data_IF_916865162453
#
_entry.id   IF_916865162453
#
_cell.length_a   1.000
_cell.length_b   1.000
_cell.length_c   1.000
_cell.angle_alpha   90.00
_cell.angle_beta   90.00
_cell.angle_gamma   90.00
#
_symmetry.space_group_name_H-M   'P 1'
#
loop_
_entity.id
_entity.type
_entity.pdbx_description
1 polymer ?
#
# COMPACT_ATOMS: atom_id res chain seq x y z
N UNK A 1 9.73 16.12 -25.45
CA UNK A 1 8.64 15.32 -25.70
C UNK A 1 7.86 15.69 -23.72
N UNK A 2 7.27 17.01 -23.50
CA UNK A 2 6.80 17.68 -22.22
C UNK A 2 6.34 18.47 -22.74
N UNK A 3 5.02 18.54 -22.64
CA UNK A 3 3.70 19.81 -22.85
C UNK A 3 2.80 19.43 -23.32
N UNK A 4 1.59 18.83 -22.34
CA UNK A 4 0.48 18.61 -22.66
C UNK A 4 -0.61 18.84 -21.10
N UNK A 5 -0.08 19.86 -20.11
CA UNK A 5 -1.00 19.73 -18.65
C UNK A 5 -0.81 21.32 -18.49
N UNK A 6 -1.51 21.81 -19.58
CA UNK A 6 -2.66 22.99 -18.58
C UNK A 6 -3.48 23.40 -19.74
N UNK A 7 -4.72 22.55 -19.97
CA UNK A 7 -6.05 22.99 -20.25
C UNK A 7 -6.81 23.46 -19.21
N UNK A 8 -7.60 24.57 -19.33
CA UNK A 8 -8.04 25.24 -17.90
C UNK A 8 -9.19 24.32 -17.62
N UNK A 9 -9.38 23.79 -16.40
CA UNK A 9 -10.87 23.57 -15.97
C UNK A 9 -11.86 24.54 -16.42
N UNK A 10 -12.67 23.99 -17.60
CA UNK A 10 -14.03 24.56 -17.54
C UNK A 10 -15.17 24.43 -16.85
N UNK A 11 -15.30 25.14 -16.00
CA UNK A 11 -15.87 25.50 -14.54
C UNK A 11 -17.36 24.84 -14.94
N UNK A 12 -17.47 23.34 -14.02
CA UNK A 12 -18.22 22.01 -14.09
C UNK A 12 -19.24 22.61 -13.01
N UNK A 13 -19.08 23.58 -12.34
CA UNK A 13 -19.98 24.04 -11.20
C UNK A 13 -20.59 25.50 -11.20
N UNK A 14 -20.67 25.65 -12.45
CA UNK A 14 -21.65 27.13 -13.25
C UNK A 14 -22.99 26.40 -12.24
N UNK A 15 -23.32 26.35 -11.29
CA UNK A 15 -25.02 26.35 -10.95
C UNK A 15 -25.56 27.25 -11.94
N UNK A 16 -26.30 26.70 -13.07
CA UNK A 16 -27.28 27.67 -13.61
C UNK A 16 -28.18 28.06 -12.80
N UNK A 17 -28.14 29.40 -13.02
CA UNK A 17 -28.75 30.68 -11.85
C UNK A 17 -30.49 29.99 -12.32
N UNK A 18 -31.02 29.84 -11.29
CA UNK A 18 -32.34 29.70 -11.66
C UNK A 18 -32.75 30.96 -12.19
N UNK A 19 -33.77 31.30 -13.23
CA UNK A 19 -34.15 32.38 -13.47
C UNK A 19 -35.39 32.89 -12.57
N UNK A 20 -34.72 33.77 -11.70
CA UNK A 20 -35.49 34.13 -10.92
C UNK A 20 -36.90 35.21 -11.39
N UNK A 21 -37.31 35.14 -12.74
CA UNK A 21 -38.20 35.90 -13.28
C UNK A 21 -38.84 34.61 -13.60
N UNK A 22 -38.68 33.35 -13.68
CA UNK A 22 -39.92 32.56 -13.61
C UNK A 22 -40.46 31.91 -12.43
N UNK A 23 -39.58 32.18 -11.27
CA UNK A 23 -40.18 32.07 -9.93
C UNK A 23 -41.11 33.30 -9.77
N UNK A 24 -41.05 34.46 -9.89
CA UNK A 24 -41.82 35.45 -9.47
C UNK A 24 -42.70 35.69 -10.26
N UNK A 25 -42.89 34.80 -11.62
CA UNK A 25 -43.97 35.37 -12.30
C UNK A 25 -45.75 34.49 -12.22
N UNK A 26 -45.11 33.21 -11.27
CA UNK A 26 -45.27 32.34 -10.85
C UNK A 26 -46.77 32.78 -9.82
N UNK A 27 -46.60 34.12 -9.28
CA UNK A 27 -47.38 34.83 -8.03
C UNK A 27 -48.27 36.10 -7.81
N UNK A 28 -48.28 36.07 -9.37
CA UNK A 28 -49.48 37.51 -9.95
C UNK A 28 -50.68 36.90 -10.64
N UNK A 29 -51.62 36.25 -10.93
CA UNK A 29 -52.00 35.55 -11.77
C UNK A 29 -53.10 35.19 -10.79
N UNK A 30 -53.63 35.76 -9.64
CA UNK A 30 -55.00 35.14 -9.36
C UNK A 30 -55.91 36.33 -8.54
N UNK A 31 -56.67 37.15 -9.25
CA UNK A 31 -57.94 37.81 -9.10
C UNK A 31 -58.70 38.74 -9.98
N UNK A 32 -59.71 38.02 -10.58
CA UNK A 32 -61.02 39.18 -10.94
C UNK A 32 -61.53 38.76 -12.51
N UNK A 33 -62.41 38.34 -12.17
CA UNK A 33 -64.24 37.96 -12.99
C UNK A 33 -64.06 38.31 -14.43
N UNK A 34 -64.59 38.13 -15.49
CA UNK A 34 -65.81 38.41 -16.25
C UNK A 34 -65.89 37.26 -17.18
N UNK A 35 -66.95 36.65 -17.25
CA UNK A 35 -68.43 36.13 -17.92
C UNK A 35 -68.16 35.04 -18.99
N UNK A 36 -69.24 34.26 -19.06
CA UNK A 36 -69.87 34.30 -20.80
C UNK A 36 -68.93 34.06 -22.20
N UNK A 37 -69.28 32.72 -22.55
CA UNK A 37 -70.04 32.11 -23.83
C UNK A 37 -69.37 30.68 -24.25
N UNK A 38 -70.43 29.71 -24.53
CA UNK A 38 -70.76 28.96 -25.03
C UNK A 38 -70.22 28.79 -27.20
N UNK A 39 -69.67 28.14 -27.24
CA UNK A 39 -69.76 28.08 -28.71
C UNK A 39 -68.72 26.66 -28.67
N UNK A 40 -69.26 25.89 -29.43
CA UNK A 40 -68.90 24.39 -30.26
C UNK A 40 -67.69 24.97 -31.50
N UNK A 41 -66.84 25.23 -30.89
CA UNK A 41 -65.53 24.45 -32.23
C UNK A 41 -65.00 23.30 -32.27
N UNK A 42 -65.11 22.67 -33.44
CA UNK A 42 -64.67 21.12 -33.92
C UNK A 42 -63.70 21.84 -33.70
N UNK A 43 -62.46 21.12 -32.79
CA UNK A 43 -61.04 21.02 -32.63
C UNK A 43 -60.67 19.74 -32.97
N UNK A 44 -59.97 19.91 -34.71
CA UNK A 44 -59.23 18.81 -34.99
C UNK A 44 -57.96 19.02 -33.89
N UNK A 45 -57.37 18.50 -32.84
CA UNK A 45 -56.64 18.56 -32.11
C UNK A 45 -55.10 17.93 -32.98
N UNK A 46 -54.80 19.11 -33.51
CA UNK A 46 -53.36 18.93 -33.99
C UNK A 46 -52.45 19.52 -32.82
N UNK A 47 -51.94 18.00 -32.38
CA UNK A 47 -51.47 17.74 -30.73
C UNK A 47 -49.71 18.43 -31.31
N UNK A 48 -49.73 19.56 -31.39
CA UNK A 48 -48.78 20.51 -31.34
C UNK A 48 -48.11 19.64 -29.86
N UNK A 49 -46.64 19.20 -29.85
CA UNK A 49 -46.55 18.84 -28.71
C UNK A 49 -46.05 20.11 -27.44
N UNK A 50 -46.38 20.10 -26.58
CA UNK A 50 -46.84 21.25 -25.64
C UNK A 50 -45.28 21.61 -25.57
N UNK A 51 -44.74 23.00 -25.02
CA UNK A 51 -43.72 23.67 -24.68
C UNK A 51 -43.18 22.60 -23.14
N UNK A 52 -44.08 22.24 -22.38
CA UNK A 52 -43.89 21.43 -21.46
C UNK A 52 -43.33 19.82 -21.91
N UNK A 53 -43.75 19.73 -22.94
CA UNK A 53 -43.54 18.23 -22.95
C UNK A 53 -41.90 17.70 -23.86
N UNK A 54 -41.94 19.36 -24.82
CA UNK A 54 -40.43 19.36 -25.30
C UNK A 54 -39.45 19.34 -23.85
N UNK A 55 -39.63 20.32 -22.76
CA UNK A 55 -38.91 20.24 -21.66
C UNK A 55 -38.74 18.48 -21.16
N UNK A 56 -39.68 18.41 -20.80
CA UNK A 56 -39.59 16.71 -20.58
C UNK A 56 -38.76 15.49 -20.95
N UNK A 57 -38.69 15.70 -22.49
CA UNK A 57 -38.62 14.78 -23.24
C UNK A 57 -36.73 15.47 -22.92
N UNK A 58 -36.42 16.37 -23.57
CA UNK A 58 -34.92 17.34 -22.93
C UNK A 58 -34.27 16.56 -21.89
N UNK A 59 -35.10 16.50 -20.49
CA UNK A 59 -34.63 16.12 -19.19
C UNK A 59 -34.63 14.39 -19.03
N UNK A 60 -35.31 13.94 -19.70
CA UNK A 60 -35.41 12.45 -19.85
C UNK A 60 -34.59 12.11 -20.76
N UNK A 61 -33.68 12.56 -21.78
CA UNK A 61 -32.54 12.75 -22.70
C UNK A 61 -30.94 12.93 -22.02
N UNK A 62 -31.47 13.93 -21.25
CA UNK A 62 -30.08 14.27 -20.24
C UNK A 62 -29.98 13.22 -19.32
N UNK A 63 -30.92 12.82 -19.11
CA UNK A 63 -31.02 11.34 -17.40
C UNK A 63 -30.13 10.35 -18.34
N UNK A 64 -30.44 10.22 -19.54
CA UNK A 64 -30.49 8.60 -20.23
C UNK A 64 -28.70 9.08 -20.55
N UNK A 65 -28.60 10.16 -21.12
CA UNK A 65 -27.10 10.33 -21.50
C UNK A 65 -26.16 10.02 -20.25
N UNK A 66 -26.38 11.06 -18.89
CA UNK A 66 -25.75 10.62 -18.03
C UNK A 66 -25.78 9.56 -17.31
N UNK A 67 -26.88 8.41 -17.07
CA UNK A 67 -27.11 7.25 -17.13
C UNK A 67 -25.89 6.33 -17.99
N UNK A 68 -25.99 6.24 -19.01
CA UNK A 68 -25.23 5.75 -20.10
C UNK A 68 -23.66 6.21 -20.26
N UNK A 69 -23.23 6.91 -19.44
CA UNK A 69 -21.69 7.67 -19.30
C UNK A 69 -21.51 7.23 -18.28
N UNK A 70 -22.17 7.02 -17.06
CA UNK A 70 -21.90 6.55 -15.78
C UNK A 70 -21.41 5.39 -16.13
N UNK A 71 -22.18 3.92 -16.61
CA UNK A 71 -22.18 2.76 -16.47
C UNK A 71 -20.72 2.68 -17.74
N UNK A 72 -20.65 3.62 -18.66
CA UNK A 72 -19.59 3.19 -19.36
C UNK A 72 -18.31 3.54 -18.70
N UNK A 73 -18.64 4.77 -17.97
CA UNK A 73 -17.11 4.82 -16.90
C UNK A 73 -16.93 3.61 -16.15
N UNK A 74 -17.91 3.16 -14.95
CA UNK A 74 -17.43 2.54 -14.57
C UNK A 74 -16.96 0.78 -14.74
N UNK A 75 -17.39 0.52 -16.44
CA UNK A 75 -16.78 -0.58 -16.59
C UNK A 75 -15.63 -0.13 -17.38
N UNK A 76 -15.02 1.00 -17.94
CA UNK A 76 -13.08 1.48 -18.33
C UNK A 76 -12.65 0.76 -17.03
N UNK A 77 -13.14 1.77 -15.83
CA UNK A 77 -12.74 1.72 -14.43
C UNK A 77 -12.37 0.21 -13.87
N UNK A 78 -13.30 -0.81 -14.42
CA UNK A 78 -13.09 -1.97 -14.13
C UNK A 78 -12.29 -2.85 -14.61
N UNK A 79 -12.22 -2.45 -15.81
CA UNK A 79 -10.82 -3.00 -17.06
C UNK A 79 -9.88 -2.34 -16.53
N UNK A 80 -9.40 -1.23 -16.30
CA UNK A 80 -8.25 -0.52 -15.48
C UNK A 80 -8.17 -1.42 -14.17
N UNK A 81 -8.73 -1.85 -13.72
CA UNK A 81 -8.74 -2.61 -11.78
C UNK A 81 -7.80 -3.96 -12.15
N UNK A 82 -8.55 -4.72 -13.18
CA UNK A 82 -8.39 -6.40 -13.53
C UNK A 82 -6.70 -6.06 -14.11
N UNK A 83 -6.77 -4.85 -15.32
CA UNK A 83 -5.14 -4.99 -15.77
C UNK A 83 -4.30 -4.23 -14.65
N UNK A 84 -4.68 -3.64 -13.52
CA UNK A 84 -3.65 -3.23 -12.58
C UNK A 84 -3.10 -4.49 -11.41
N UNK A 85 -4.81 -5.16 -11.41
CA UNK A 85 -4.31 -6.42 -10.28
C UNK A 85 -3.49 -7.61 -11.19
N UNK A 86 -3.20 -7.47 -12.40
CA UNK A 86 -2.70 -8.61 -13.18
C UNK A 86 -1.41 -8.02 -12.85
N UNK A 87 -1.02 -6.75 -13.51
CA UNK A 87 0.59 -5.92 -13.64
C UNK A 87 1.01 -6.34 -12.20
N UNK A 88 0.29 -5.87 -11.29
CA UNK A 88 0.31 -6.09 -9.24
C UNK A 88 0.79 -7.85 -9.20
N UNK A 89 0.27 -8.25 -9.63
CA UNK A 89 0.23 -10.01 -8.96
C UNK A 89 1.78 -10.54 -10.20
N UNK A 90 2.06 -9.74 -11.37
CA UNK A 90 3.29 -10.18 -11.76
C UNK A 90 4.33 -9.93 -11.41
N UNK A 91 4.18 -8.02 -10.90
CA UNK A 91 5.33 -7.44 -10.00
C UNK A 91 5.69 -8.14 -8.66
N UNK A 92 4.56 -9.12 -8.27
CA UNK A 92 4.86 -9.55 -6.85
C UNK A 92 5.68 -11.23 -7.49
N UNK A 93 5.88 -11.57 -7.76
CA UNK A 93 6.07 -12.70 -8.93
C UNK A 93 7.69 -12.75 -9.14
N UNK A 94 7.68 -11.25 -9.37
CA UNK A 94 8.98 -10.58 -9.34
C UNK A 94 10.41 -10.29 -8.30
N UNK A 95 9.26 -9.88 -7.70
CA UNK A 95 9.96 -9.21 -6.06
C UNK A 95 10.22 -10.46 -5.10
N UNK A 96 9.42 -11.60 -5.63
CA UNK A 96 9.79 -12.95 -4.80
C UNK A 96 10.93 -13.82 -5.25
N UNK A 97 11.21 -13.15 -6.94
CA UNK A 97 12.00 -13.83 -7.43
C UNK A 97 13.64 -12.93 -6.68
N UNK A 98 13.69 -11.90 -6.94
CA UNK A 98 14.58 -10.66 -6.35
C UNK A 98 14.99 -11.26 -5.16
N UNK A 99 13.91 -11.12 -4.00
CA UNK A 99 14.92 -12.02 -3.26
C UNK A 99 14.89 -12.66 -2.63
N UNK A 100 15.10 -14.30 -3.64
CA UNK A 100 15.86 -14.99 -4.10
C UNK A 100 17.36 -14.95 -4.44
N UNK A 101 17.22 -13.98 -4.65
CA UNK A 101 18.49 -13.60 -5.42
C UNK A 101 19.52 -12.97 -4.28
N UNK A 102 19.18 -11.80 -3.47
CA UNK A 102 19.87 -11.43 -2.61
C UNK A 102 19.78 -12.42 -1.54
N UNK A 103 19.31 -13.14 -1.32
CA UNK A 103 19.58 -13.97 0.24
C UNK A 103 20.61 -14.98 -0.35
N UNK A 104 20.39 -15.24 -1.64
CA UNK A 104 21.42 -16.37 -2.58
C UNK A 104 22.91 -15.28 -1.81
N UNK A 105 23.15 -13.96 -2.42
CA UNK A 105 24.42 -13.16 -2.67
C UNK A 105 24.44 -13.26 -0.81
N UNK A 106 23.49 -12.70 -0.10
CA UNK A 106 24.22 -12.86 1.44
C UNK A 106 24.74 -14.48 1.81
N UNK A 107 23.96 -14.90 1.64
CA UNK A 107 24.96 -16.42 2.22
C UNK A 107 25.95 -16.40 1.35
N UNK A 108 26.25 -16.22 -0.01
CA UNK A 108 28.06 -16.27 -0.68
C UNK A 108 28.78 -15.06 -0.05
N UNK A 109 28.30 -14.30 0.32
CA UNK A 109 29.22 -13.02 1.01
C UNK A 109 29.76 -13.30 2.80
N UNK A 110 28.65 -14.40 3.47
CA UNK A 110 28.77 -15.22 4.48
C UNK A 110 30.10 -16.06 4.50
N UNK A 111 29.74 -16.89 3.33
CA UNK A 111 30.81 -18.09 3.05
C UNK A 111 32.23 -16.84 2.37
N UNK A 112 32.14 -16.57 1.56
CA UNK A 112 33.44 -16.03 1.21
C UNK A 112 34.09 -15.04 2.45
N UNK A 113 33.38 -14.11 3.46
CA UNK A 113 33.90 -13.95 4.89
C UNK A 113 34.63 -15.15 5.13
N UNK A 114 34.22 -16.44 5.55
CA UNK A 114 34.51 -17.50 6.13
C UNK A 114 35.73 -18.40 5.70
N UNK A 115 35.53 -17.97 4.16
CA UNK A 115 36.66 -18.40 3.48
C UNK A 115 38.18 -17.39 3.65
N UNK A 116 37.44 -16.23 3.53
CA UNK A 116 38.80 -15.45 3.99
C UNK A 116 39.49 -15.35 5.44
N UNK A 117 38.62 -15.92 6.26
CA UNK A 117 39.14 -16.04 7.43
C UNK A 117 40.13 -17.29 8.04
N UNK A 118 39.95 -18.33 7.13
CA UNK A 118 40.43 -19.52 7.10
C UNK A 118 41.97 -19.24 6.06
N UNK A 119 41.69 -18.30 5.12
CA UNK A 119 42.77 -18.39 4.41
C UNK A 119 43.76 -16.97 4.98
N UNK A 120 43.15 -16.52 5.91
CA UNK A 120 44.25 -15.55 6.87
C UNK A 120 44.74 -16.33 7.76
N UNK A 121 44.43 -17.35 8.31
CA UNK A 121 45.18 -18.62 9.27
C UNK A 121 45.90 -19.36 7.81
N UNK A 122 45.92 -19.50 6.95
CA UNK A 122 47.00 -20.38 5.95
C UNK A 122 47.97 -18.82 5.79
N UNK A 123 47.75 -18.38 5.38
CA UNK A 123 48.97 -16.94 4.97
C UNK A 123 49.52 -16.64 6.47
N UNK A 124 48.94 -16.69 7.68
CA UNK A 124 49.86 -16.73 8.80
C UNK A 124 50.76 -17.95 8.93
N UNK A 125 50.19 -19.32 8.60
CA UNK A 125 50.96 -20.13 8.73
C UNK A 125 52.26 -20.54 7.63
N UNK A 126 52.05 -19.72 6.07
CA UNK A 126 53.10 -19.53 5.10
C UNK A 126 53.96 -18.52 6.15
N UNK A 127 53.75 -17.48 6.41
CA UNK A 127 54.81 -16.50 6.81
C UNK A 127 55.45 -17.14 7.79
N UNK A 128 54.96 -17.91 8.59
CA UNK A 128 55.78 -18.41 9.60
C UNK A 128 56.66 -18.93 9.27
N UNK A 129 56.19 -20.36 8.29
CA UNK A 129 57.40 -21.08 8.10
C UNK A 129 58.19 -20.32 7.04
N UNK A 130 58.26 -19.41 6.32
CA UNK A 130 59.37 -18.50 5.65
C UNK A 130 59.86 -17.89 6.63
N UNK A 131 59.52 -17.31 7.49
CA UNK A 131 60.02 -16.58 8.74
C UNK A 131 61.33 -17.69 9.40
N UNK A 132 60.60 -18.96 9.77
CA UNK A 132 61.59 -20.33 10.23
C UNK A 132 62.50 -20.57 9.67
N UNK A 133 62.61 -20.73 8.47
CA UNK A 133 63.38 -21.09 7.22
C UNK A 133 64.74 -19.71 6.93
N UNK A 134 63.75 -18.78 6.75
CA UNK A 134 64.35 -17.86 6.85
C UNK A 134 65.82 -17.37 8.26
N UNK A 135 65.12 -17.63 9.37
CA UNK A 135 65.99 -17.43 10.43
C UNK A 135 66.92 -18.43 10.88
N UNK A 136 66.40 -20.23 10.08
CA UNK A 136 67.46 -20.62 9.94
C UNK A 136 68.23 -21.20 8.99
N UNK A 137 68.76 -20.26 8.13
CA UNK A 137 69.43 -20.34 6.80
C UNK A 137 70.57 -18.97 6.98
N UNK A 138 69.54 -18.14 7.55
CA UNK A 138 70.36 -16.29 7.63
C UNK A 138 70.55 -16.41 9.43
N UNK A 139 70.15 -16.71 9.96
CA UNK A 139 70.14 -16.58 11.55
C UNK A 139 71.52 -17.54 12.27
N UNK A 140 72.44 -16.56 12.80
CA UNK A 140 73.65 -16.51 13.64
C UNK A 140 73.40 -17.26 15.18
N UNK A 141 72.87 -18.16 15.67
CA UNK A 141 72.52 -18.10 16.81
C UNK A 141 72.60 -17.51 17.94
N UNK A 142 71.82 -16.98 18.53
CA UNK A 142 71.60 -16.44 20.16
C UNK A 142 70.30 -17.10 20.57
N UNK A 143 70.64 -17.77 22.04
CA UNK A 143 69.91 -18.60 22.83
C UNK A 143 69.53 -17.40 23.29
N UNK A 144 68.61 -16.88 24.17
CA UNK A 144 67.61 -16.81 25.54
C UNK A 144 66.44 -17.60 26.05
N UNK A 145 66.40 -18.50 26.43
CA UNK A 145 65.69 -19.03 27.46
C UNK A 145 64.85 -18.02 28.63
N UNK A 146 63.48 -17.80 28.41
CA UNK A 146 62.98 -17.61 29.91
C UNK A 146 61.54 -18.01 29.75
N UNK A 147 61.75 -19.11 30.49
CA UNK A 147 61.21 -19.12 31.86
C UNK A 147 59.39 -18.72 31.27
N UNK A 148 59.09 -19.83 32.49
CA UNK A 148 57.47 -19.98 32.72
C UNK A 148 56.75 -18.25 33.18
N UNK A 149 55.88 -18.85 33.10
CA UNK A 149 54.40 -18.15 33.75
C UNK A 149 53.38 -19.01 33.04
N UNK A 150 52.68 -20.28 34.14
CA UNK A 150 51.44 -20.60 34.71
C UNK A 150 50.89 -19.42 35.29
N UNK A 151 49.24 -19.51 34.51
CA UNK A 151 48.45 -18.80 35.48
C UNK A 151 47.01 -19.49 35.13
N UNK A 152 46.26 -19.99 36.02
CA UNK A 152 45.40 -20.68 36.30
C UNK A 152 44.14 -20.62 35.66
N UNK A 153 43.68 -21.46 35.49
CA UNK A 153 41.68 -21.09 35.29
C UNK A 153 40.91 -21.22 36.56
N UNK A 154 40.11 -20.15 36.31
CA UNK A 154 39.26 -19.99 37.46
C UNK A 154 37.63 -19.97 36.96
N UNK A 155 36.97 -21.17 36.87
CA UNK A 155 35.67 -21.40 36.67
C UNK A 155 35.00 -20.72 37.77
N UNK A 156 33.79 -19.49 37.55
CA UNK A 156 32.59 -19.49 38.40
C UNK A 156 31.62 -19.49 38.20
N UNK A 157 30.79 -21.05 38.60
CA UNK A 157 29.12 -21.36 38.38
C UNK A 157 28.88 -20.69 39.47
N UNK A 158 27.81 -19.78 39.91
CA UNK A 158 26.23 -19.79 40.70
C UNK A 158 25.37 -18.63 40.09
N UNK A 159 24.28 -20.04 40.00
CA UNK A 159 23.10 -19.88 40.18
C UNK A 159 22.73 -21.27 41.51
N UNK A 160 21.89 -20.34 42.43
CA UNK A 160 20.40 -20.60 41.79
C UNK A 160 18.99 -19.79 42.69
N UNK A 161 17.92 -20.22 42.01
CA UNK A 161 16.39 -20.07 43.33
C UNK A 161 15.56 -18.71 42.78
N UNK A 162 14.60 -19.01 42.09
CA UNK A 162 13.15 -19.43 42.71
C UNK A 162 12.34 -19.12 43.49
N UNK A 163 11.55 -18.07 43.27
CA UNK A 163 10.56 -17.77 43.84
C UNK A 163 8.82 -18.13 42.89
N UNK A 164 8.13 -18.82 43.13
CA UNK A 164 6.72 -19.12 42.53
C UNK A 164 5.90 -18.03 42.79
N UNK A 165 4.91 -17.59 42.60
CA UNK A 165 3.47 -17.54 42.71
C UNK A 165 3.00 -17.20 41.36
N UNK A 166 1.52 -17.98 41.59
CA UNK A 166 0.44 -18.27 40.99
C UNK A 166 -0.20 -17.27 40.33
N UNK A 167 -1.30 -17.25 39.25
CA UNK A 167 -2.49 -17.33 39.04
C UNK A 167 -3.54 -16.09 39.18
N UNK A 168 -3.89 -15.12 38.21
CA UNK A 168 -5.34 -15.18 37.58
C UNK A 168 -5.77 -14.24 36.35
N UNK A 169 -6.27 -14.28 35.54
CA UNK A 169 -6.87 -13.93 34.26
C UNK A 169 -8.14 -12.75 34.73
N UNK A 170 -7.50 -11.58 33.68
CA UNK A 170 -8.50 -10.51 33.78
C UNK A 170 -8.50 -9.91 32.30
N UNK A 171 -9.89 -10.19 32.14
CA UNK A 171 -10.83 -9.57 31.01
C UNK A 171 -9.92 -8.37 30.01
N UNK A 172 -10.58 -8.05 28.72
CA UNK A 172 -10.09 -7.24 27.44
C UNK A 172 -10.38 -6.41 28.18
N UNK A 173 -9.84 -4.94 27.13
CA UNK A 173 -9.83 -3.29 27.72
C UNK A 173 -10.80 -2.89 26.17
N UNK A 174 -12.34 -3.31 26.62
CA UNK A 174 -13.32 -2.97 25.72
C UNK A 174 -14.15 -2.03 26.55
N UNK A 175 -14.16 -1.44 27.42
CA UNK A 175 -15.43 -0.72 27.93
C UNK A 175 -14.76 1.28 28.12
N UNK A 176 -14.24 1.80 27.42
CA UNK A 176 -13.79 3.17 27.85
C UNK A 176 -14.36 4.48 26.85
N UNK A 177 -15.72 3.17 26.69
CA UNK A 177 -15.76 4.40 25.43
C UNK A 177 -17.59 5.11 25.60
N UNK A 178 -17.94 4.21 26.94
CA UNK A 178 -19.55 4.73 27.67
C UNK A 178 -19.99 6.01 28.03
N UNK A 179 -18.91 6.59 28.46
CA UNK A 179 -18.61 7.71 29.30
C UNK A 179 -18.75 8.95 28.84
N UNK A 180 -18.49 9.03 27.24
CA UNK A 180 -18.86 10.20 26.44
C UNK A 180 -20.19 10.79 26.35
N UNK A 181 -19.99 12.34 26.89
CA UNK A 181 -21.56 13.34 26.64
C UNK A 181 -22.35 12.87 25.31
N UNK A 182 -21.68 12.56 24.01
CA UNK A 182 -21.73 12.27 22.62
C UNK A 182 -22.57 10.65 22.57
N UNK A 183 -22.57 9.73 23.45
CA UNK A 183 -23.19 8.50 23.63
C UNK A 183 -24.31 8.69 24.64
N UNK A 184 -24.70 9.38 24.84
CA UNK A 184 -25.69 9.64 25.68
C UNK A 184 -27.07 10.45 24.95
N UNK A 185 -26.60 10.87 24.26
CA UNK A 185 -27.68 11.61 22.90
C UNK A 185 -28.31 10.68 22.05
N UNK A 186 -27.88 9.27 22.15
CA UNK A 186 -28.31 8.22 20.87
C UNK A 186 -29.52 7.62 21.91
N UNK A 187 -29.73 7.73 22.94
CA UNK A 187 -30.61 6.11 23.15
C UNK A 187 -32.35 7.32 23.85
N UNK A 188 -32.03 8.14 23.29
CA UNK A 188 -33.61 9.08 22.67
C UNK A 188 -34.37 8.38 21.73
N UNK A 189 -33.72 7.46 20.80
CA UNK A 189 -34.49 6.79 19.76
C UNK A 189 -35.19 5.77 20.22
N UNK A 190 -36.30 6.08 20.55
CA UNK A 190 -37.85 4.91 20.86
C UNK A 190 -38.58 5.61 19.79
N UNK A 191 -39.11 6.39 19.36
CA UNK A 191 -39.71 6.82 18.14
C UNK A 191 -39.11 6.05 16.69
N UNK A 192 -38.11 5.70 16.77
CA UNK A 192 -37.19 5.23 14.91
C UNK A 192 -38.05 3.76 14.81
N UNK A 193 -38.65 3.36 15.73
CA UNK A 193 -38.67 1.77 15.45
C UNK A 193 -39.97 1.27 14.82
N UNK A 194 -40.86 2.53 14.46
CA UNK A 194 -42.08 2.17 13.80
C UNK A 194 -42.43 2.94 12.19
N UNK A 195 -41.03 3.04 11.74
CA UNK A 195 -40.64 3.94 10.40
C UNK A 195 -39.53 3.18 9.36
N UNK A 196 -39.68 1.65 9.76
CA UNK A 196 -38.85 0.85 8.52
C UNK A 196 -39.89 -0.31 8.21
N UNK A 197 -40.71 -0.17 7.90
CA UNK A 197 -42.02 -1.15 7.58
C UNK A 197 -42.26 -0.82 6.01
N UNK A 198 -42.16 0.41 5.70
CA UNK A 198 -43.20 1.06 4.17
C UNK A 198 -42.17 1.64 3.26
N UNK A 199 -40.88 1.22 3.59
CA UNK A 199 -39.38 1.08 2.06
C UNK A 199 -40.43 0.45 0.94
N UNK A 200 -41.31 0.66 0.78
CA UNK A 200 -41.68 0.46 -0.90
C UNK A 200 -40.79 0.11 -1.73
N UNK A 201 -40.45 -0.96 -2.29
CA UNK A 201 -39.30 -1.16 -3.22
C UNK A 201 -39.53 -0.53 -4.49
N UNK A 202 -39.05 0.42 -5.21
CA UNK A 202 -39.26 1.18 -5.84
C UNK A 202 -38.53 -0.14 -6.95
N UNK A 203 -39.08 -0.39 -7.70
CA UNK A 203 -38.77 -1.04 -9.12
C UNK A 203 -37.33 -0.41 -9.03
N UNK A 204 -36.13 -1.06 -8.91
CA UNK A 204 -34.69 -0.62 -9.08
C UNK A 204 -34.52 -0.84 -10.23
N UNK A 205 -34.13 0.51 -11.20
CA UNK A 205 -34.35 0.70 -12.69
C UNK A 205 -33.21 0.33 -12.78
N UNK A 206 -33.35 -0.58 -13.99
CA UNK A 206 -32.02 -1.52 -14.40
C UNK A 206 -30.05 -1.02 -14.40
N UNK A 207 -30.22 0.26 -14.95
CA UNK A 207 -29.19 1.36 -14.85
C UNK A 207 -28.77 1.14 -13.24
N UNK A 208 -29.42 1.82 -12.36
CA UNK A 208 -28.96 1.37 -10.93
C UNK A 208 -28.85 0.12 -10.15
N UNK A 209 -28.95 -1.08 -10.75
CA UNK A 209 -29.19 -2.69 -10.35
C UNK A 209 -27.57 -2.26 -11.22
N UNK A 210 -27.14 -2.44 -12.22
CA UNK A 210 -25.88 -2.46 -12.58
C UNK A 210 -24.93 -1.52 -12.41
N UNK A 211 -25.05 -0.45 -12.27
CA UNK A 211 -23.99 0.87 -11.53
C UNK A 211 -23.55 -0.09 -10.29
N UNK A 212 -24.74 -0.51 -9.20
CA UNK A 212 -24.31 -0.58 -7.62
C UNK A 212 -23.58 -2.08 -7.91
N UNK A 213 -23.68 -2.96 -9.18
CA UNK A 213 -22.74 -4.08 -9.24
C UNK A 213 -21.78 -3.77 -9.52
N UNK A 214 -21.38 -3.13 -10.43
CA UNK A 214 -20.04 -2.42 -11.09
C UNK A 214 -19.05 -1.79 -10.26
N UNK A 215 -20.15 -0.75 -9.43
CA UNK A 215 -19.69 -0.27 -7.93
C UNK A 215 -18.90 -1.65 -6.88
N UNK A 216 -19.69 -2.25 -6.53
CA UNK A 216 -19.41 -3.29 -5.45
C UNK A 216 -18.46 -4.41 -6.13
N UNK A 217 -17.95 -4.59 -7.82
CA UNK A 217 -17.25 -5.50 -8.18
C UNK A 217 -15.67 -4.55 -7.93
N UNK A 218 -15.96 -3.26 -7.89
CA UNK A 218 -14.94 -2.31 -7.74
C UNK A 218 -14.51 -2.11 -6.39
N UNK A 219 -15.13 -2.11 -5.88
CA UNK A 219 -15.00 -2.07 -4.28
C UNK A 219 -14.04 -3.39 -4.10
N UNK A 220 -14.43 -4.34 -4.25
CA UNK A 220 -13.85 -5.54 -4.46
C UNK A 220 -12.34 -6.12 -4.81
N UNK A 221 -12.30 -5.46 -6.20
CA UNK A 221 -11.32 -5.14 -6.68
C UNK A 221 -9.87 -4.42 -5.64
N UNK A 222 -10.54 -3.27 -5.51
CA UNK A 222 -9.31 -2.17 -4.96
C UNK A 222 -9.48 -2.71 -3.41
N UNK A 223 -9.90 -3.24 -3.14
CA UNK A 223 -9.38 -4.36 -1.66
C UNK A 223 -8.17 -5.20 -1.80
N UNK A 224 -8.65 -6.31 -3.21
CA UNK A 224 -7.75 -6.88 -3.37
C UNK A 224 -6.03 -5.75 -3.71
N UNK A 225 -6.23 -4.76 -4.63
CA UNK A 225 -5.20 -4.21 -5.17
C UNK A 225 -4.13 -3.63 -3.75
N UNK A 226 -5.57 -3.04 -2.24
CA UNK A 226 -5.06 -2.65 -1.06
C UNK A 226 -3.96 -3.94 -0.42
N UNK A 227 -4.30 -5.36 -0.44
CA UNK A 227 -3.79 -6.13 -0.02
C UNK A 227 -3.00 -6.32 -0.87
N UNK A 228 -2.42 -6.80 -1.77
CA UNK A 228 -1.45 -6.61 -2.92
C UNK A 228 -0.54 -5.34 -3.05
N UNK A 229 -1.12 -4.05 -3.24
CA UNK A 229 -0.21 -3.17 -2.59
C UNK A 229 0.44 -3.30 -0.69
N UNK A 230 0.03 -3.73 0.04
CA UNK A 230 0.76 -3.30 1.41
C UNK A 230 1.45 -4.96 1.31
N UNK A 231 1.08 -6.18 0.69
CA UNK A 231 2.39 -7.58 0.69
C UNK A 231 3.73 -6.36 -0.49
N UNK A 232 3.62 -6.19 -1.79
CA UNK A 232 4.72 -5.45 -2.35
C UNK A 232 5.36 -4.42 -1.09
N UNK A 233 4.43 -3.76 -0.81
CA UNK A 233 5.37 -2.90 0.26
C UNK A 233 5.96 -3.52 1.15
N UNK A 234 5.52 -4.27 1.57
CA UNK A 234 6.32 -4.90 3.15
C UNK A 234 7.51 -5.97 2.37
N UNK A 235 7.33 -6.33 1.54
CA UNK A 235 8.53 -7.11 0.67
C UNK A 235 9.25 -6.09 -0.18
N UNK A 236 9.17 -5.17 -0.70
CA UNK A 236 10.21 -3.91 -0.13
C UNK A 236 10.83 -3.55 1.02
N UNK A 237 10.59 -3.34 1.89
CA UNK A 237 10.93 -2.74 3.16
C UNK A 237 12.07 -3.80 3.62
N UNK A 238 11.73 -5.54 3.67
CA UNK A 238 12.35 -6.75 3.57
C UNK A 238 13.70 -6.66 2.72
N UNK A 239 13.33 -6.33 1.69
CA UNK A 239 14.72 -6.22 0.76
C UNK A 239 15.16 -4.99 0.78
N UNK A 240 14.78 -3.61 1.23
CA UNK A 240 16.10 -3.05 2.08
C UNK A 240 16.52 -3.14 3.07
N UNK A 241 15.91 -4.06 3.92
CA UNK A 241 16.84 -4.28 5.26
C UNK A 241 17.79 -5.42 4.94
N UNK A 242 17.63 -6.48 3.78
CA UNK A 242 18.57 -7.34 3.36
C UNK A 242 19.83 -6.38 2.81
N UNK A 243 19.56 -5.81 1.65
CA UNK A 243 20.78 -4.74 1.39
C UNK A 243 21.55 -3.95 1.79
N UNK A 244 20.88 -3.27 2.97
CA UNK A 244 21.70 -2.63 4.09
C UNK A 244 22.13 -3.70 4.73
N UNK A 245 22.05 -4.70 5.53
CA UNK A 245 22.94 -6.07 5.64
C UNK A 245 24.05 -6.45 4.78
N UNK A 246 23.49 -6.90 3.37
CA UNK A 246 24.81 -7.26 2.62
C UNK A 246 25.88 -5.43 2.70
N UNK A 247 25.21 -4.92 2.40
CA UNK A 247 25.92 -3.78 2.23
C UNK A 247 27.15 -3.58 3.41
N UNK A 248 26.96 -4.21 4.52
CA UNK A 248 27.58 -3.96 5.52
C UNK A 248 28.86 -5.26 5.27
N UNK A 249 28.10 -6.45 5.09
CA UNK A 249 29.07 -7.56 4.93
C UNK A 249 29.82 -7.69 3.51
N UNK A 250 29.88 -7.12 2.03
CA UNK A 250 30.28 -6.63 1.23
C UNK A 250 31.51 -5.57 1.55
N UNK A 251 31.50 -4.50 2.32
CA UNK A 251 32.60 -3.94 2.72
C UNK A 251 33.43 -4.32 3.84
N UNK A 252 33.11 -5.22 4.91
CA UNK A 252 33.88 -6.32 5.43
C UNK A 252 34.97 -7.03 4.81
N UNK A 253 33.84 -7.54 3.85
CA UNK A 253 34.67 -9.12 2.80
C UNK A 253 35.52 -7.82 1.61
N UNK A 254 35.46 -6.94 1.30
CA UNK A 254 36.08 -5.94 0.74
C UNK A 254 37.12 -5.52 1.48
N UNK A 255 37.19 -4.84 2.55
CA UNK A 255 38.41 -4.85 3.38
C UNK A 255 39.57 -5.67 3.54
N UNK A 256 38.99 -7.05 4.11
CA UNK A 256 39.65 -8.56 4.06
C UNK A 256 40.09 -8.92 3.01
N UNK A 257 39.60 -8.74 2.10
CA UNK A 257 40.49 -9.28 1.11
C UNK A 257 41.33 -8.51 0.29
N UNK A 258 41.29 -6.90 0.27
CA UNK A 258 41.87 -6.15 0.11
C UNK A 258 43.37 -6.07 1.01
N UNK A 259 43.18 -6.45 2.61
CA UNK A 259 44.38 -7.02 3.26
C UNK A 259 44.90 -8.55 2.49
N UNK A 260 44.17 -9.14 2.42
CA UNK A 260 44.93 -10.40 2.55
C UNK A 260 45.68 -10.39 1.06
N UNK A 261 45.58 -9.60 0.30
CA UNK A 261 46.14 -9.63 -1.24
C UNK A 261 47.37 -9.40 -1.29
N UNK A 262 47.63 -8.05 -0.13
CA UNK A 262 48.69 -7.28 0.21
C UNK A 262 49.41 -8.32 0.70
N UNK A 263 49.16 -9.17 1.38
CA UNK A 263 49.60 -10.15 2.04
C UNK A 263 50.35 -11.29 1.64
N UNK A 264 49.80 -11.37 0.16
CA UNK A 264 50.18 -12.36 -0.61
C UNK A 264 50.84 -11.80 -1.66
N UNK A 265 50.90 -10.76 -1.78
CA UNK A 265 51.89 -9.92 -2.40
C UNK A 265 53.42 -10.14 -2.04
N UNK A 266 52.98 -9.48 -0.90
CA UNK A 266 54.49 -9.58 -0.57
C UNK A 266 55.19 -11.07 -0.09
N UNK A 267 54.48 -12.09 0.75
CA UNK A 267 55.05 -13.61 0.59
C UNK A 267 55.36 -13.55 -0.77
N UNK A 268 54.88 -13.80 -2.13
CA UNK A 268 55.37 -13.65 -3.43
C UNK A 268 56.43 -13.22 -4.03
N UNK A 269 57.43 -12.06 -2.61
CA UNK A 269 58.23 -10.81 -3.52
C UNK A 269 57.78 -9.90 -3.99
N UNK A 270 56.65 -10.07 -4.44
CA UNK A 270 56.05 -8.73 -5.81
C UNK A 270 56.05 -7.63 -5.14
N UNK A 271 56.70 -6.53 -5.08
CA UNK A 271 57.01 -5.30 -4.98
C UNK A 271 55.78 -4.68 -5.55
#
# INVERSE_FOLDING_TARGET
>A
MADNYMQPVNNHFAFEDVDDNVFLSRRRTNNGNLDHANSSVDNSIDRSPSFEDKRLLSYQEKRREIENRSLESTQRSLGLLYDTEQIGNDTAIELARQRDQLERTDKNLDDINATLRYSQRHLNSIKSVFGSIKNHLFGTRETNVATNNERKLSTNVNAPQVVTEKAKPVSSPSNDYDQHPISRLRDDISHTKQMTSNRQERPSNPFEVQLEANLNEMSENLSRLKGLATDLGSEIEYQNELLDNMTYKVEDVDMKLSRQNKDISKLLGKK
#
